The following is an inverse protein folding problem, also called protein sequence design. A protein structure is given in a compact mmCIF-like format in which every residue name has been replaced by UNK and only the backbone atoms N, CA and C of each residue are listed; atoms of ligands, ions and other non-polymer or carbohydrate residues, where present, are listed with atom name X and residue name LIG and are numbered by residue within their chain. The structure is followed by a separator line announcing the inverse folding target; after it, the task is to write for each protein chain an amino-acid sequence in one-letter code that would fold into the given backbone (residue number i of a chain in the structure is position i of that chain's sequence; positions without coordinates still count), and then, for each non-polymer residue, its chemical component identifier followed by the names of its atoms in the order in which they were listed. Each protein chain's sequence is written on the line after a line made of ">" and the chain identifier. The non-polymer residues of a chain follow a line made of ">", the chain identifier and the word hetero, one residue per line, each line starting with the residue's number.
data_IF_836902946032
#
_entry.id   IF_836902946032
#
_cell.length_a   1.000
_cell.length_b   1.000
_cell.length_c   1.000
_cell.angle_alpha   90.00
_cell.angle_beta   90.00
_cell.angle_gamma   90.00
#
_symmetry.space_group_name_H-M   'P 1'
#
loop_
_entity.id
_entity.type
_entity.pdbx_description
1 polymer ?
#
# COMPACT_ATOMS: atom_id res chain seq x y z
N UNK A 1 -17.57 -3.81 3.89
CA UNK A 1 -16.15 -3.52 3.79
C UNK A 1 -16.37 -4.56 5.75
N UNK A 2 -15.33 -5.91 5.36
CA UNK A 2 -14.82 -6.37 6.79
C UNK A 2 -14.55 -5.69 7.56
N UNK A 3 -15.53 -6.08 8.56
CA UNK A 3 -14.97 -4.80 9.77
C UNK A 3 -14.16 -5.69 10.71
N UNK A 4 -13.23 -4.34 11.33
CA UNK A 4 -12.23 -5.02 12.55
C UNK A 4 -12.76 -5.50 13.74
N UNK A 5 -12.36 -7.10 14.36
CA UNK A 5 -12.96 -7.62 15.18
C UNK A 5 -12.30 -7.18 16.23
N UNK A 6 -12.38 -7.21 17.79
CA UNK A 6 -11.39 -6.42 18.81
C UNK A 6 -12.07 -7.05 19.98
N UNK A 7 -10.75 -7.70 20.79
CA UNK A 7 -10.93 -9.29 21.42
C UNK A 7 -10.13 -8.19 22.47
N UNK A 8 -10.71 -7.74 23.57
CA UNK A 8 -10.34 -7.87 24.92
C UNK A 8 -9.61 -8.60 26.01
N UNK A 9 -8.52 -8.59 26.47
CA UNK A 9 -8.31 -10.04 27.27
C UNK A 9 -7.79 -9.39 28.64
N UNK A 10 -8.68 -9.40 30.06
CA UNK A 10 -8.07 -8.97 30.92
C UNK A 10 -8.11 -10.42 31.75
N UNK A 11 -7.81 -11.43 31.46
CA UNK A 11 -7.74 -12.50 32.06
C UNK A 11 -6.75 -14.27 31.33
N UNK A 12 -6.41 -14.85 31.97
CA UNK A 12 -6.18 -16.35 31.00
C UNK A 12 -7.23 -17.06 29.84
N UNK A 13 -8.38 -17.23 30.82
CA UNK A 13 -9.46 -17.20 30.53
C UNK A 13 -10.26 -16.63 29.19
N UNK A 14 -9.82 -15.51 29.23
CA UNK A 14 -10.34 -14.63 27.70
C UNK A 14 -9.36 -14.70 26.71
N UNK A 15 -8.80 -15.22 26.65
CA UNK A 15 -7.69 -15.32 25.52
C UNK A 15 -8.24 -16.42 24.65
N UNK A 16 -8.83 -16.10 23.29
CA UNK A 16 -9.40 -16.82 22.59
C UNK A 16 -8.95 -17.89 21.75
N UNK A 17 -9.89 -19.03 21.87
CA UNK A 17 -9.20 -20.49 20.88
C UNK A 17 -8.60 -20.69 19.52
N UNK A 18 -7.65 -21.02 19.21
CA UNK A 18 -6.97 -21.15 17.86
C UNK A 18 -9.01 -21.67 16.52
N UNK A 19 -9.85 -21.94 17.27
CA UNK A 19 -11.14 -22.64 16.60
C UNK A 19 -11.91 -20.69 16.86
N UNK A 20 -11.74 -20.39 17.86
CA UNK A 20 -12.60 -18.72 17.96
C UNK A 20 -11.54 -17.73 16.77
N UNK A 21 -10.80 -17.70 17.00
CA UNK A 21 -9.75 -16.91 15.95
C UNK A 21 -9.90 -17.57 14.72
N UNK A 22 -9.94 -18.25 14.11
CA UNK A 22 -10.64 -19.52 12.68
C UNK A 22 -12.02 -18.80 12.62
N UNK A 23 -12.45 -18.87 13.03
CA UNK A 23 -14.18 -18.43 12.53
C UNK A 23 -14.39 -17.04 12.62
N UNK A 24 -13.34 -16.36 13.24
CA UNK A 24 -13.88 -14.86 13.35
C UNK A 24 -12.95 -14.50 11.95
N UNK A 25 -11.81 -14.81 11.34
CA UNK A 25 -10.82 -14.49 10.40
C UNK A 25 -11.84 -14.79 9.16
N UNK A 26 -12.73 -16.21 9.14
CA UNK A 26 -13.72 -16.24 8.26
C UNK A 26 -14.73 -15.06 7.91
N UNK A 27 -15.11 -14.35 8.72
CA UNK A 27 -16.03 -13.28 8.84
C UNK A 27 -15.12 -11.65 8.85
N UNK A 28 -14.05 -12.18 9.52
CA UNK A 28 -13.34 -10.69 9.58
C UNK A 28 -12.32 -11.18 8.78
N UNK A 29 -11.60 -10.02 8.00
CA UNK A 29 -10.25 -9.98 7.35
C UNK A 29 -9.29 -9.49 8.42
N UNK A 30 -9.41 -8.97 9.92
CA UNK A 30 -8.31 -8.62 10.80
C UNK A 30 -9.28 -8.65 12.14
N UNK A 31 -8.26 -9.44 13.12
CA UNK A 31 -8.19 -9.25 14.15
C UNK A 31 -7.86 -8.66 15.36
N UNK A 32 -7.95 -7.50 16.42
CA UNK A 32 -7.19 -7.18 17.46
C UNK A 32 -7.38 -7.30 18.33
N UNK A 33 -6.10 -8.27 18.87
CA UNK A 33 -6.18 -8.67 20.58
C UNK A 33 -5.74 -7.79 21.48
N UNK A 34 -6.69 -6.98 22.00
CA UNK A 34 -6.05 -6.14 22.91
C UNK A 34 -6.14 -6.60 24.53
N UNK A 35 -4.46 -6.00 25.36
CA UNK A 35 -4.54 -7.03 26.88
C UNK A 35 -3.69 -5.31 27.62
N UNK A 36 -3.85 -5.78 28.85
CA UNK A 36 -3.20 -4.53 29.14
C UNK A 36 -1.54 -4.88 29.93
N UNK A 37 -0.71 -3.63 29.68
CA UNK A 37 0.63 -3.97 29.74
C UNK A 37 1.20 -5.04 31.43
N UNK A 38 0.51 -4.55 32.41
CA UNK A 38 0.75 -4.55 33.52
C UNK A 38 -0.10 -6.12 34.00
N UNK A 39 -0.51 -6.51 33.21
CA UNK A 39 -1.04 -8.21 33.70
C UNK A 39 0.30 -9.26 34.22
N UNK A 40 0.19 -10.65 35.12
CA UNK A 40 1.10 -11.02 35.42
C UNK A 40 1.84 -12.10 34.58
N UNK A 41 3.00 -12.50 34.76
CA UNK A 41 4.00 -13.51 33.70
C UNK A 41 2.91 -14.74 33.37
N UNK A 42 2.30 -15.60 33.82
CA UNK A 42 1.21 -16.11 33.53
C UNK A 42 0.63 -16.34 32.35
N UNK A 43 -0.43 -15.14 32.85
CA UNK A 43 -1.21 -14.29 31.81
C UNK A 43 -0.25 -14.11 30.31
N UNK A 44 1.02 -13.55 30.15
CA UNK A 44 1.95 -12.89 29.01
C UNK A 44 2.04 -14.12 28.51
N UNK A 45 3.05 -15.16 29.44
CA UNK A 45 3.23 -16.31 28.73
C UNK A 45 2.06 -17.40 27.94
N UNK A 46 0.98 -17.51 28.29
CA UNK A 46 0.23 -18.22 27.42
C UNK A 46 -0.54 -17.64 26.58
N UNK A 47 -0.67 -15.92 26.89
CA UNK A 47 -0.88 -15.33 25.47
C UNK A 47 0.14 -15.35 24.29
N UNK A 48 1.22 -15.33 24.79
CA UNK A 48 2.81 -15.92 23.82
C UNK A 48 2.46 -16.94 23.37
N UNK A 49 2.27 -18.09 23.95
CA UNK A 49 2.34 -19.22 23.68
C UNK A 49 1.02 -19.51 22.61
N UNK A 50 -0.21 -19.11 22.89
CA UNK A 50 -1.64 -18.84 22.12
C UNK A 50 -1.17 -18.10 20.95
N UNK A 51 -0.38 -16.89 20.38
CA UNK A 51 -0.11 -16.70 19.76
C UNK A 51 0.71 -17.27 18.38
N UNK A 52 1.89 -17.95 18.62
CA UNK A 52 2.54 -18.72 18.41
C UNK A 52 2.00 -19.62 17.93
N UNK A 53 0.86 -20.38 18.39
CA UNK A 53 0.07 -21.46 17.82
C UNK A 53 -0.71 -20.87 16.94
N UNK A 54 -1.18 -19.57 16.54
CA UNK A 54 -1.67 -19.14 15.54
C UNK A 54 -0.95 -18.51 14.90
N UNK A 55 -0.13 -18.51 14.62
CA UNK A 55 1.25 -18.23 13.70
C UNK A 55 1.84 -19.47 12.81
N UNK A 56 2.16 -20.29 13.58
CA UNK A 56 2.35 -21.77 13.20
C UNK A 56 0.95 -22.44 12.38
N UNK A 57 -0.49 -22.50 12.55
CA UNK A 57 -1.54 -22.96 12.24
C UNK A 57 -2.29 -22.64 11.75
N UNK A 58 -2.40 -21.17 11.23
CA UNK A 58 -2.85 -20.33 10.61
C UNK A 58 -2.23 -19.58 9.32
N UNK A 59 -2.59 -18.85 8.22
CA UNK A 59 -2.04 -18.53 7.26
C UNK A 59 -2.52 -16.53 7.78
N UNK A 60 -1.76 -16.02 8.76
CA UNK A 60 -1.96 -14.70 8.91
C UNK A 60 -0.63 -14.40 8.90
N UNK A 61 -0.54 -12.93 8.81
CA UNK A 61 0.36 -12.08 9.39
C UNK A 61 0.00 -11.41 11.08
N UNK A 62 1.11 -11.40 11.56
CA UNK A 62 0.47 -11.20 12.79
C UNK A 62 1.70 -9.92 13.24
N UNK A 63 0.91 -8.47 13.82
CA UNK A 63 1.86 -7.15 14.27
C UNK A 63 1.68 -7.56 15.65
N UNK A 64 2.27 -6.89 16.08
CA UNK A 64 2.44 -6.47 17.53
C UNK A 64 2.39 -4.76 17.54
N UNK A 65 2.20 -4.07 18.65
CA UNK A 65 1.66 -2.99 19.01
C UNK A 65 1.30 -2.51 20.55
N UNK A 66 1.80 -1.20 21.07
CA UNK A 66 1.32 -0.68 22.00
C UNK A 66 1.10 0.53 22.04
N UNK A 67 0.24 1.18 23.24
CA UNK A 67 -0.33 2.40 22.94
C UNK A 67 -0.27 2.70 24.87
N UNK A 68 0.40 3.80 25.39
CA UNK A 68 0.31 4.07 26.72
C UNK A 68 0.30 2.35 27.83
N UNK A 69 -0.70 2.01 28.35
CA UNK A 69 -0.78 0.74 28.98
C UNK A 69 -1.28 -0.07 28.00
N UNK A 70 -1.88 -0.45 27.03
CA UNK A 70 -2.69 -1.20 26.14
C UNK A 70 -1.23 -1.87 25.35
N UNK A 71 -1.20 -3.22 25.06
CA UNK A 71 -0.61 -3.72 23.89
C UNK A 71 -1.65 -5.02 23.46
N UNK A 72 -1.27 -4.95 21.92
CA UNK A 72 -1.99 -5.62 20.98
C UNK A 72 -1.28 -6.36 20.12
N UNK A 73 -2.17 -7.64 19.82
CA UNK A 73 -1.86 -8.13 18.62
C UNK A 73 -2.61 -7.71 17.35
N UNK A 74 -2.59 -7.25 15.88
CA UNK A 74 -3.17 -7.32 15.17
C UNK A 74 -3.18 -8.61 14.29
N UNK A 75 -4.15 -9.39 13.51
CA UNK A 75 -4.16 -10.62 13.22
C UNK A 75 -4.89 -10.17 12.00
N UNK A 76 -4.03 -10.24 10.73
CA UNK A 76 -4.24 -10.28 9.50
C UNK A 76 -4.44 -11.51 8.78
N UNK A 77 -5.91 -11.81 8.47
CA UNK A 77 -5.70 -12.89 7.29
C UNK A 77 -5.13 -12.58 6.17
N UNK A 78 -4.54 -13.77 5.68
CA UNK A 78 -3.87 -13.62 4.43
C UNK A 78 -5.06 -14.89 3.16
N UNK A 79 -4.07 -14.33 2.10
CA UNK A 79 -5.04 -15.24 1.18
C UNK A 79 -4.41 -16.92 0.93
N UNK A 80 -5.01 -17.75 0.70
CA UNK A 80 -4.56 -18.89 0.29
C UNK A 80 -3.98 -18.47 -1.29
N UNK A 81 -3.09 -19.75 -1.85
CA UNK A 81 -2.21 -19.43 -2.99
C UNK A 81 -3.23 -19.46 -3.97
N UNK A 82 -4.05 -20.59 -3.86
CA UNK A 82 -5.06 -20.30 -4.83
C UNK A 82 -6.27 -18.87 -5.13
N UNK A 83 -6.23 -17.82 -3.99
CA UNK A 83 -7.03 -17.28 -3.71
C UNK A 83 -5.50 -15.70 -4.23
N UNK A 84 -4.62 -15.69 -3.68
CA UNK A 84 -3.32 -15.37 -4.51
C UNK A 84 -3.32 -15.50 -6.07
N UNK A 85 -3.17 -16.24 -6.27
CA UNK A 85 -2.82 -16.67 -7.97
C UNK A 85 -4.11 -15.82 -8.18
N UNK A 86 -5.24 -16.30 -8.25
CA UNK A 86 -6.38 -15.58 -8.76
C UNK A 86 -6.70 -13.90 -8.55
N UNK A 87 -6.08 -13.31 -7.63
CA UNK A 87 -6.65 -12.30 -7.33
C UNK A 87 -5.07 -11.32 -8.03
N UNK A 88 -3.98 -11.95 -8.28
CA UNK A 88 -2.70 -11.26 -9.02
C UNK A 88 -3.07 -10.82 -10.55
N UNK A 89 -4.00 -11.26 -11.02
CA UNK A 89 -4.04 -11.10 -12.47
C UNK A 89 -4.48 -9.62 -12.48
N UNK A 90 -5.64 -9.35 -12.12
CA UNK A 90 -6.23 -7.81 -11.79
C UNK A 90 -5.63 -7.12 -11.10
N UNK A 91 -4.79 -6.95 -10.10
CA UNK A 91 -3.73 -6.68 -9.59
C UNK A 91 -2.55 -5.85 -10.32
N UNK A 92 -2.30 -6.47 -11.14
CA UNK A 92 -1.22 -6.56 -12.54
C UNK A 92 -1.69 -5.72 -13.41
N UNK A 93 -3.01 -5.80 -13.73
CA UNK A 93 -3.44 -4.42 -14.45
C UNK A 93 -3.58 -3.39 -13.60
N UNK A 94 -3.75 -3.21 -12.33
CA UNK A 94 -3.77 -1.97 -11.67
C UNK A 94 -2.58 -1.22 -11.87
N UNK A 95 -1.49 -2.46 -11.64
CA UNK A 95 -0.07 -1.82 -11.35
C UNK A 95 0.61 -1.18 -13.08
N UNK A 96 0.31 -1.81 -14.11
CA UNK A 96 0.10 -1.79 -14.97
C UNK A 96 0.07 -0.48 -15.64
N UNK A 97 -1.42 -0.22 -14.97
CA UNK A 97 -2.38 1.16 -15.41
C UNK A 97 -1.57 2.61 -14.56
N UNK A 98 -1.45 2.16 -13.73
CA UNK A 98 -0.56 2.44 -12.92
C UNK A 98 0.52 3.64 -13.38
N UNK A 99 1.00 2.88 -13.33
CA UNK A 99 2.71 2.97 -14.40
C UNK A 99 2.31 3.74 -15.84
N UNK A 100 1.81 3.46 -16.79
CA UNK A 100 1.37 3.79 -18.00
C UNK A 100 0.68 5.30 -17.44
N UNK A 101 -0.34 5.19 -16.72
CA UNK A 101 -0.89 6.62 -16.18
C UNK A 101 -0.03 7.68 -15.58
N UNK A 102 1.18 7.50 -15.07
CA UNK A 102 2.00 8.23 -14.69
C UNK A 102 3.06 8.66 -15.06
N UNK A 103 3.48 7.84 -16.06
CA UNK A 103 4.38 7.78 -17.29
C UNK A 103 3.90 9.23 -18.46
N UNK A 104 3.10 8.62 -18.73
CA UNK A 104 1.82 10.30 -19.47
C UNK A 104 1.81 11.13 -18.98
N UNK A 105 1.01 11.48 -17.58
CA UNK A 105 0.89 12.87 -17.06
C UNK A 105 2.18 13.22 -16.41
N UNK A 106 3.40 12.42 -16.27
CA UNK A 106 4.67 13.36 -16.56
C UNK A 106 5.16 13.81 -17.63
N UNK A 107 5.26 13.29 -18.32
CA UNK A 107 5.49 13.56 -20.01
C UNK A 107 4.97 15.00 -20.47
N UNK A 108 3.17 14.80 -20.17
CA UNK A 108 2.90 16.15 -20.58
C UNK A 108 3.08 17.33 -19.77
N UNK A 109 3.27 17.18 -18.43
CA UNK A 109 3.86 18.41 -17.69
C UNK A 109 5.68 18.73 -18.21
N UNK A 110 6.08 17.83 -18.81
CA UNK A 110 7.52 18.31 -19.05
C UNK A 110 7.15 18.91 -20.51
N UNK A 111 6.48 18.69 -21.21
CA UNK A 111 6.06 18.86 -22.81
C UNK A 111 5.76 20.50 -22.14
N UNK A 112 4.70 20.48 -21.28
CA UNK A 112 4.17 22.20 -21.10
C UNK A 112 4.43 23.03 -20.57
N UNK A 113 5.67 22.73 -19.22
CA UNK A 113 6.47 23.43 -18.83
C UNK A 113 8.43 23.48 -19.91
N UNK A 114 8.75 22.35 -20.93
CA UNK A 114 9.91 22.15 -21.34
C UNK A 114 10.70 22.01 -19.88
N UNK A 115 10.46 21.28 -19.01
CA UNK A 115 10.95 20.85 -18.22
C UNK A 115 11.69 19.12 -18.23
N UNK A 116 12.42 18.82 -17.42
CA UNK A 116 12.32 17.52 -17.06
C UNK A 116 12.85 17.05 -15.64
N UNK A 117 12.09 16.40 -15.27
CA UNK A 117 12.66 15.76 -13.95
C UNK A 117 13.65 14.72 -13.85
N UNK A 118 14.52 14.40 -14.48
CA UNK A 118 15.94 13.98 -14.54
C UNK A 118 16.85 14.76 -15.03
N UNK A 119 16.36 15.38 -15.50
CA UNK A 119 17.70 16.47 -16.15
C UNK A 119 18.04 17.49 -15.26
N UNK A 120 19.06 17.26 -14.41
CA UNK A 120 19.34 17.69 -13.21
C UNK A 120 20.32 19.59 -13.48
N UNK A 121 20.24 19.92 -14.99
CA UNK A 121 20.82 21.42 -15.27
C UNK A 121 19.95 22.24 -15.27
N UNK A 122 18.63 22.01 -15.25
CA UNK A 122 17.26 22.53 -15.56
C UNK A 122 16.83 22.50 -13.80
N UNK A 123 16.80 23.87 -13.46
CA UNK A 123 16.27 24.58 -12.09
C UNK A 123 15.09 24.37 -12.01
N UNK A 124 14.45 23.85 -11.46
CA UNK A 124 12.45 24.18 -10.82
C UNK A 124 12.17 25.20 -11.11
N UNK A 125 13.45 26.24 -10.44
CA UNK A 125 12.95 27.96 -10.06
C UNK A 125 12.72 28.39 -11.48
N UNK A 126 13.03 28.05 -12.63
CA UNK A 126 12.81 28.39 -13.99
C UNK A 126 11.52 28.61 -14.51
N UNK A 127 10.49 27.58 -14.13
CA UNK A 127 9.49 26.93 -14.50
C UNK A 127 8.46 27.89 -13.27
N UNK A 128 8.59 27.99 -12.44
CA UNK A 128 8.01 28.21 -11.32
C UNK A 128 6.86 29.73 -11.71
N UNK A 129 7.51 30.62 -12.18
CA UNK A 129 6.17 31.21 -12.94
C UNK A 129 4.72 31.47 -13.57
N UNK A 130 5.26 30.07 -14.50
CA UNK A 130 4.76 29.64 -15.17
C UNK A 130 3.76 28.69 -14.52
N UNK A 131 4.37 27.85 -13.67
CA UNK A 131 3.05 27.12 -13.06
C UNK A 131 2.35 28.10 -12.05
N UNK A 132 2.79 29.16 -11.59
CA UNK A 132 2.03 29.89 -10.72
C UNK A 132 0.99 30.41 -11.95
N UNK A 133 0.74 30.82 -13.16
CA UNK A 133 0.44 31.81 -14.10
C UNK A 133 -0.88 30.30 -14.20
N UNK A 134 -0.02 29.24 -14.66
CA UNK A 134 -1.44 28.13 -15.00
C UNK A 134 -1.95 27.87 -13.85
N UNK A 135 -2.11 28.20 -12.68
CA UNK A 135 -2.80 27.76 -11.21
C UNK A 135 -3.04 26.29 -11.11
N UNK A 136 -1.19 25.77 -11.53
CA UNK A 136 -0.91 24.02 -11.52
C UNK A 136 -2.56 23.38 -12.46
N UNK A 137 -2.66 24.26 -13.24
CA UNK A 137 -3.30 23.23 -14.06
C UNK A 137 -2.57 22.82 -15.55
N UNK A 138 -2.32 21.27 -15.93
CA UNK A 138 -2.05 20.33 -16.46
C UNK A 138 -2.48 20.61 -18.04
N UNK A 139 -4.36 20.33 -18.12
CA UNK A 139 -5.09 20.26 -19.16
C UNK A 139 -6.69 20.76 -18.50
N UNK A 140 -7.40 20.75 -19.47
CA UNK A 140 -9.31 21.14 -19.04
C UNK A 140 -9.33 20.21 -17.87
N UNK A 141 -9.10 19.08 -17.87
CA UNK A 141 -9.68 17.96 -16.64
C UNK A 141 -8.72 17.58 -15.59
N UNK A 142 -7.12 18.14 -15.62
CA UNK A 142 -6.09 17.18 -14.76
C UNK A 142 -5.50 18.86 -14.28
N UNK A 143 -4.78 18.46 -13.10
CA UNK A 143 -4.04 19.38 -12.29
C UNK A 143 -3.14 18.68 -11.37
N UNK A 144 -2.28 19.37 -10.91
CA UNK A 144 -1.50 19.14 -10.20
C UNK A 144 -0.97 19.94 -8.65
N UNK A 145 -0.58 19.05 -8.14
CA UNK A 145 0.08 19.62 -6.64
C UNK A 145 1.23 18.95 -6.19
N UNK A 146 2.28 19.75 -6.01
CA UNK A 146 3.41 19.26 -5.57
C UNK A 146 3.38 18.53 -3.92
N UNK A 147 4.55 17.71 -3.26
CA UNK A 147 4.48 17.31 -2.10
C UNK A 147 5.58 16.82 -1.25
N UNK A 148 6.43 16.61 -0.70
CA UNK A 148 7.50 16.11 -0.18
C UNK A 148 8.18 16.08 -1.91
N UNK A 149 8.81 14.74 -1.73
CA UNK A 149 9.48 14.36 -3.43
C UNK A 149 8.59 13.85 -4.41
N UNK A 150 7.12 14.23 -3.99
CA UNK A 150 6.32 13.51 -5.25
C UNK A 150 5.37 14.25 -5.91
N UNK A 151 4.43 14.30 -6.84
CA UNK A 151 3.72 15.13 -7.61
C UNK A 151 2.39 14.36 -7.86
N UNK A 152 1.17 14.81 -7.39
CA UNK A 152 0.05 14.04 -7.31
C UNK A 152 -0.96 15.44 -7.96
N UNK A 153 -1.32 14.19 -9.09
CA UNK A 153 -2.26 14.60 -10.00
C UNK A 153 -3.65 14.19 -9.97
N UNK A 154 -4.77 15.16 -10.00
CA UNK A 154 -5.91 14.65 -9.95
C UNK A 154 -6.69 15.40 -11.32
N UNK A 155 -7.70 14.22 -11.51
CA UNK A 155 -8.72 14.70 -12.86
C UNK A 155 -10.17 14.64 -12.00
N UNK A 156 -10.74 16.12 -12.19
CA UNK A 156 -11.84 16.68 -12.34
C UNK A 156 -13.31 15.94 -12.42
N UNK A 157 -12.79 15.10 -13.67
CA UNK A 157 -14.05 14.86 -14.75
C UNK A 157 -14.07 13.43 -13.85
N UNK A 158 -13.33 12.29 -13.66
CA UNK A 158 -13.26 10.74 -13.37
C UNK A 158 -13.40 11.24 -11.66
N UNK A 159 -12.63 11.77 -10.95
CA UNK A 159 -12.10 11.89 -9.50
C UNK A 159 -10.75 11.30 -9.62
N UNK A 160 -10.30 10.87 -10.62
CA UNK A 160 -8.67 9.89 -10.26
C UNK A 160 -7.76 10.51 -9.80
N UNK A 161 -7.35 10.12 -9.13
CA UNK A 161 -6.02 10.90 -8.49
C UNK A 161 -4.68 10.00 -8.72
N UNK A 162 -3.76 10.23 -8.83
CA UNK A 162 -2.32 9.41 -9.09
C UNK A 162 -1.38 10.40 -8.90
N UNK A 163 -0.62 9.85 -7.77
CA UNK A 163 0.85 10.64 -6.71
C UNK A 163 1.70 9.91 -7.66
N UNK A 164 2.95 10.57 -7.58
CA UNK A 164 4.04 9.80 -8.81
C UNK A 164 5.09 10.45 -7.84
N UNK A 165 5.96 9.44 -7.33
CA UNK A 165 6.94 9.86 -6.83
C UNK A 165 8.65 9.68 -7.76
N UNK A 166 8.82 10.90 -7.72
CA UNK A 166 10.25 11.66 -8.41
C UNK A 166 11.27 11.22 -8.00
N UNK A 167 11.97 10.62 -7.17
CA UNK A 167 12.93 10.08 -6.26
C UNK A 167 13.48 8.99 -6.85
N UNK A 168 13.03 8.41 -7.84
CA UNK A 168 13.38 7.08 -8.78
C UNK A 168 13.85 7.25 -10.03
N UNK A 169 14.56 8.25 -10.24
CA UNK A 169 15.26 8.96 -11.47
C UNK A 169 14.54 8.56 -13.08
N UNK A 170 12.85 8.83 -13.22
CA UNK A 170 12.59 8.70 -14.04
C UNK A 170 11.51 7.05 -14.32
N UNK A 171 11.93 6.59 -13.44
CA UNK A 171 10.94 5.06 -13.30
C UNK A 171 9.76 5.65 -12.37
N UNK A 172 8.81 6.63 -13.55
CA UNK A 172 7.58 7.00 -12.81
C UNK A 172 6.41 6.03 -12.60
N UNK A 173 5.42 5.76 -11.80
CA UNK A 173 5.05 4.76 -11.06
C UNK A 173 5.27 3.51 -10.38
N UNK A 174 6.49 3.98 -9.68
CA UNK A 174 6.90 2.97 -8.55
C UNK A 174 5.92 2.98 -7.76
N UNK A 175 5.62 1.55 -6.71
CA UNK A 175 4.67 1.03 -6.08
C UNK A 175 5.05 1.75 -5.07
N UNK A 176 4.48 2.96 -4.51
CA UNK A 176 4.28 2.94 -2.99
C UNK A 176 2.82 2.49 -2.41
N UNK A 177 2.72 2.16 -1.15
CA UNK A 177 1.54 0.89 -1.17
C UNK A 177 0.15 1.79 -0.16
N UNK A 178 0.57 3.37 -0.15
CA UNK A 178 -0.54 4.24 -0.05
C UNK A 178 -1.08 5.14 -1.08
N UNK A 179 -0.09 5.61 -1.51
CA UNK A 179 -0.51 6.25 -2.89
C UNK A 179 -0.98 5.08 -3.77
N UNK A 180 -0.67 4.15 -4.21
CA UNK A 180 -0.95 2.70 -5.20
C UNK A 180 -2.69 2.13 -4.64
N UNK A 181 -2.58 2.32 -3.39
CA UNK A 181 -4.04 2.22 -3.02
C UNK A 181 -4.73 3.40 -3.48
N UNK A 182 -4.27 4.26 -3.13
CA UNK A 182 -5.50 5.50 -2.99
C UNK A 182 -5.58 5.67 -4.67
N UNK A 183 -5.26 5.49 -5.74
CA UNK A 183 -5.08 5.01 -7.17
C UNK A 183 -5.85 3.97 -7.42
N UNK A 184 -6.01 2.94 -6.79
CA UNK A 184 -7.19 2.22 -7.13
C UNK A 184 -8.26 2.31 -6.74
N UNK A 185 -8.44 2.89 -5.48
CA UNK A 185 -9.81 3.87 -4.72
C UNK A 185 -10.65 4.85 -5.94
N UNK A 186 -9.68 5.23 -6.52
CA UNK A 186 -9.91 6.75 -7.30
C UNK A 186 -10.30 6.55 -8.66
N UNK A 187 -10.02 5.15 -8.83
CA UNK A 187 -9.76 4.71 -10.38
C UNK A 187 -11.31 4.08 -10.55
N UNK A 188 -12.28 4.08 -11.00
CA UNK A 188 -13.44 3.69 -11.41
C UNK A 188 -13.13 1.33 -11.71
N UNK A 189 -12.21 1.82 -12.72
CA UNK A 189 -12.25 0.20 -13.12
C UNK A 189 -11.36 -0.64 -11.86
N UNK A 190 -10.95 -0.03 -11.16
CA UNK A 190 -10.16 -0.74 -9.87
C UNK A 190 -10.76 -0.40 -8.75
N UNK A 191 -11.90 0.01 -8.74
CA UNK A 191 -12.29 0.02 -6.95
C UNK A 191 -12.96 -1.04 -6.32
N UNK A 192 -13.25 -2.12 -7.16
CA UNK A 192 -13.28 -3.53 -6.95
C UNK A 192 -12.20 -4.24 -6.49
N UNK A 193 -11.43 -4.29 -6.80
CA UNK A 193 -9.99 -4.89 -6.35
C UNK A 193 -9.17 -4.09 -5.16
N UNK A 194 -9.55 -3.06 -5.40
CA UNK A 194 -9.18 -1.88 -4.18
C UNK A 194 -9.74 -2.51 -2.67
N UNK A 195 -10.85 -2.71 -2.71
CA UNK A 195 -11.73 -2.97 -1.35
C UNK A 195 -11.25 -3.97 -0.82
N UNK A 196 -10.70 -5.23 -1.93
CA UNK A 196 -10.22 -6.04 -0.80
C UNK A 196 -8.89 -6.07 -0.13
N UNK A 197 -8.15 -4.79 -0.32
CA UNK A 197 -6.98 -4.22 0.53
C UNK A 197 -7.43 -3.77 1.84
N UNK A 198 -8.66 -2.93 1.37
CA UNK A 198 -8.85 -1.71 2.57
C UNK A 198 -8.54 -2.58 4.13
N UNK A 199 -7.72 -1.81 4.77
CA UNK A 199 -7.10 -2.09 5.95
C UNK A 199 -6.56 -3.82 6.70
N UNK A 200 -6.20 -4.21 5.10
CA UNK A 200 -5.36 -5.39 5.32
C UNK A 200 -4.02 -5.30 3.93
N UNK A 201 -3.28 -4.50 4.23
CA UNK A 201 -2.28 -4.01 3.84
C UNK A 201 -1.39 -5.66 3.26
N UNK A 202 -1.17 -6.10 4.17
CA UNK A 202 -0.55 -6.98 4.34
C UNK A 202 -0.88 -8.67 3.19
N UNK A 203 -2.21 -8.41 3.30
CA UNK A 203 -2.28 -8.96 1.81
C UNK A 203 -2.06 -8.38 0.38
N UNK A 204 -2.39 -7.19 0.36
CA UNK A 204 -1.24 -6.36 -0.84
C UNK A 204 0.02 -6.38 -0.86
N UNK A 205 1.11 -6.47 0.37
CA UNK A 205 2.36 -7.04 0.18
C UNK A 205 2.25 -8.40 0.02
N UNK A 206 1.20 -9.42 -0.15
CA UNK A 206 1.34 -10.81 -0.22
C UNK A 206 1.28 -10.85 -1.82
N UNK A 207 0.29 -10.57 -2.12
CA UNK A 207 -0.11 -10.13 -3.93
C UNK A 207 1.02 -9.60 -4.85
N UNK A 208 1.53 -8.89 -4.09
CA UNK A 208 2.86 -7.83 -4.43
C UNK A 208 4.46 -9.00 -4.77
N UNK A 209 4.33 -9.49 -3.59
CA UNK A 209 5.33 -10.78 -3.65
C UNK A 209 5.27 -11.85 -4.19
N UNK A 210 4.34 -12.24 -4.73
CA UNK A 210 3.65 -13.06 -5.62
C UNK A 210 4.04 -12.37 -7.11
N UNK A 211 4.12 -11.73 -7.58
CA UNK A 211 4.01 -10.79 -8.98
C UNK A 211 5.33 -10.81 -8.96
N UNK A 212 6.30 -10.53 -7.58
CA UNK A 212 7.39 -9.81 -7.83
C UNK A 212 7.89 -11.02 -8.41
N UNK A 213 7.60 -12.83 -7.29
CA UNK A 213 8.46 -13.90 -7.98
C UNK A 213 7.93 -14.25 -9.40
N UNK A 214 6.69 -13.92 -9.82
CA UNK A 214 6.46 -14.27 -11.31
C UNK A 214 7.71 -13.12 -11.91
N UNK A 215 8.40 -12.12 -11.40
CA UNK A 215 8.74 -11.67 -12.44
C UNK A 215 7.82 -10.21 -13.23
N UNK A 216 6.28 -10.28 -12.57
CA UNK A 216 5.77 -9.09 -13.21
C UNK A 216 6.22 -7.85 -12.88
N UNK A 217 6.65 -7.90 -11.42
CA UNK A 217 7.23 -6.32 -10.94
C UNK A 217 8.75 -6.28 -10.55
N UNK A 218 9.54 -6.04 -10.49
CA UNK A 218 10.60 -5.84 -10.01
C UNK A 218 11.10 -4.48 -9.39
N UNK A 219 12.74 -4.68 -8.42
CA UNK A 219 12.81 -3.55 -7.48
C UNK A 219 13.17 -2.42 -8.85
N UNK A 220 13.35 -1.64 -8.40
CA UNK A 220 14.21 -0.36 -8.92
C UNK A 220 14.63 0.77 -7.41
N UNK A 221 15.92 1.33 -7.42
CA UNK A 221 16.62 1.70 -6.53
C UNK A 221 16.37 3.70 -6.73
N UNK A 222 16.06 4.55 -5.51
CA UNK A 222 16.20 5.71 -5.73
C UNK A 222 17.87 6.02 -5.82
N UNK A 223 18.19 6.86 -6.39
CA UNK A 223 19.38 7.29 -6.37
C UNK A 223 19.58 8.62 -5.22
N UNK A 224 18.66 8.63 -4.84
CA UNK A 224 18.55 10.28 -3.07
C UNK A 224 18.29 9.59 -1.98
N UNK A 225 18.40 8.33 -1.65
CA UNK A 225 17.69 7.59 0.06
C UNK A 225 18.98 6.73 0.20
N UNK A 226 19.43 7.01 1.28
CA UNK A 226 20.70 5.73 1.73
C UNK A 226 19.99 4.81 3.11
N UNK A 227 18.31 5.09 3.30
CA UNK A 227 17.65 4.13 4.03
C UNK A 227 16.29 3.95 2.87
N UNK A 228 16.34 2.59 3.28
CA UNK A 228 15.22 2.10 2.11
C UNK A 228 15.06 2.65 0.78
N UNK A 229 15.55 2.26 -0.04
CA UNK A 229 16.25 2.58 -1.19
C UNK A 229 15.20 1.85 -2.78
N UNK A 230 14.58 0.98 -2.30
CA UNK A 230 13.94 0.09 -3.01
C UNK A 230 12.63 -0.03 -3.30
N UNK A 231 12.12 0.33 -4.33
CA UNK A 231 10.50 0.10 -4.61
C UNK A 231 10.37 -1.20 -5.97
N UNK A 232 8.83 -1.24 -6.07
CA UNK A 232 7.97 -2.35 -6.95
C UNK A 232 8.10 -1.29 -7.98
N UNK A 233 7.96 -1.70 -9.00
CA UNK A 233 7.45 -1.37 -10.44
C UNK A 233 6.67 -2.41 -11.68
N UNK A 234 6.03 -2.04 -12.01
CA UNK A 234 5.65 -3.21 -13.49
C UNK A 234 6.80 -3.27 -14.20
N UNK A 235 6.95 -4.37 -14.90
CA UNK A 235 8.23 -5.26 -15.37
C UNK A 235 7.86 -5.48 -16.92
N UNK A 236 7.97 -3.87 -17.63
CA UNK A 236 7.59 -4.10 -18.94
C UNK A 236 8.05 -5.31 -20.00
N UNK A 237 9.36 -5.89 -19.48
CA UNK A 237 9.60 -7.39 -20.13
C UNK A 237 8.94 -8.71 -19.72
N UNK A 238 8.11 -8.61 -18.82
CA UNK A 238 6.86 -9.70 -18.45
C UNK A 238 6.06 -10.22 -18.99
N UNK A 239 6.19 -11.32 -19.82
CA UNK A 239 5.16 -12.03 -20.79
C UNK A 239 4.33 -12.47 -20.01
#
# INVERSE_FOLDING_TARGET
>A
MKELKKIFCSRTREIPSLETIKEELSRNDRIRIDYNSKFNFLFIRNLKRQIRNIEDLLNVEIQKGEFKDLKFYNLYNLFSENEVKKISERLEEAIKSYRLISERLIKRFEEKYNYSFTDTNKSFAKIKGQIEQDKNQLSENWSYRFHGGDICFSNSKSGQIVDINLKYNGFYGVIDLWFFQYFMQTTNEFKSISSIYIDNTPKLIQTLDYLKEKGKVKLVKSEFDFLDSEKLIWNENSK
#
